data_IF_274230638610
#
_entry.id   IF_274230638610
#
_cell.length_a   1.000
_cell.length_b   1.000
_cell.length_c   1.000
_cell.angle_alpha   90.00
_cell.angle_beta   90.00
_cell.angle_gamma   90.00
#
_symmetry.space_group_name_H-M   'P 1'
#
loop_
_entity.id
_entity.type
_entity.pdbx_description
1 polymer ?
#
# COMPACT_ATOMS: atom_id res chain seq x y z
N UNK A 1 2.92 40.01 -21.94
CA UNK A 1 2.71 38.58 -21.20
C UNK A 1 3.92 37.97 -21.55
N UNK A 2 5.01 37.78 -21.52
CA UNK A 2 5.89 36.90 -21.89
C UNK A 2 5.40 35.14 -21.68
N UNK A 3 4.86 34.43 -22.64
CA UNK A 3 4.73 33.04 -22.20
C UNK A 3 5.71 32.25 -21.44
N UNK A 4 5.85 31.77 -19.88
CA UNK A 4 6.94 31.28 -19.13
C UNK A 4 6.84 29.20 -20.41
N UNK A 5 7.76 29.60 -21.04
CA UNK A 5 8.28 27.71 -21.56
C UNK A 5 9.13 27.28 -20.44
N UNK A 6 8.07 26.66 -19.71
CA UNK A 6 8.68 25.80 -18.43
C UNK A 6 9.87 25.01 -19.37
N UNK A 7 11.05 25.21 -19.13
CA UNK A 7 11.99 24.22 -19.52
C UNK A 7 12.22 23.18 -18.59
N UNK A 8 11.86 22.14 -19.84
CA UNK A 8 11.81 20.74 -19.00
C UNK A 8 13.45 20.54 -18.85
N UNK A 9 14.00 20.73 -17.32
CA UNK A 9 14.82 20.18 -17.71
C UNK A 9 14.90 18.51 -16.82
N UNK A 10 15.50 17.66 -17.31
CA UNK A 10 15.39 16.47 -17.57
C UNK A 10 16.45 15.56 -16.41
N UNK A 11 17.44 17.21 -16.27
CA UNK A 11 18.26 16.70 -14.98
C UNK A 11 18.29 17.22 -13.78
N UNK A 12 17.21 18.36 -13.32
CA UNK A 12 16.96 18.73 -12.21
C UNK A 12 17.03 17.89 -10.88
N UNK A 13 16.47 16.51 -11.59
CA UNK A 13 16.25 15.61 -10.59
C UNK A 13 16.66 14.42 -10.53
N UNK A 14 18.39 14.03 -11.82
CA UNK A 14 18.73 13.17 -12.15
C UNK A 14 19.93 13.21 -10.61
N UNK A 15 20.31 12.41 -10.25
CA UNK A 15 20.93 12.02 -9.39
C UNK A 15 22.71 11.51 -9.95
N UNK A 16 22.78 10.89 -10.93
CA UNK A 16 24.11 11.40 -11.68
C UNK A 16 23.55 10.71 -13.26
N UNK A 17 24.21 11.40 -14.05
CA UNK A 17 24.43 10.97 -15.11
C UNK A 17 26.17 11.33 -16.09
N UNK A 18 25.83 10.88 -17.45
CA UNK A 18 27.24 10.60 -18.03
C UNK A 18 27.14 9.03 -19.08
N UNK A 19 28.32 9.01 -19.54
CA UNK A 19 28.73 8.13 -20.79
C UNK A 19 29.33 7.46 -20.11
N UNK A 20 28.79 6.23 -20.08
CA UNK A 20 29.98 4.76 -19.45
C UNK A 20 29.73 3.96 -21.06
N UNK A 21 30.76 2.83 -21.02
CA UNK A 21 31.01 1.68 -21.58
C UNK A 21 30.17 0.61 -20.63
N UNK A 22 28.91 -0.29 -21.53
CA UNK A 22 28.35 -1.26 -21.35
C UNK A 22 28.31 -2.81 -22.13
N UNK A 23 28.62 -3.46 -21.41
CA UNK A 23 28.75 -4.84 -21.85
C UNK A 23 26.98 -5.28 -22.73
N UNK A 24 27.26 -6.01 -23.79
CA UNK A 24 26.05 -6.41 -24.15
C UNK A 24 25.27 -7.68 -23.17
N UNK A 25 24.46 -7.83 -22.98
CA UNK A 25 23.60 -8.70 -21.90
C UNK A 25 23.19 -10.45 -22.77
N UNK A 26 23.52 -11.44 -22.44
CA UNK A 26 23.05 -12.47 -23.21
C UNK A 26 22.93 -12.73 -24.42
N UNK A 27 23.77 -11.65 -24.93
CA UNK A 27 24.07 -11.85 -26.55
C UNK A 27 26.17 -12.55 -25.75
N UNK A 28 26.22 -13.39 -27.40
CA UNK A 28 27.89 -14.05 -28.07
C UNK A 28 28.83 -13.04 -28.04
N UNK A 29 28.36 -11.98 -28.35
CA UNK A 29 29.49 -11.24 -28.38
C UNK A 29 30.07 -10.05 -27.41
N UNK A 30 31.42 -10.23 -27.16
CA UNK A 30 31.90 -9.10 -26.22
C UNK A 30 32.57 -7.81 -26.75
N UNK A 31 31.62 -7.12 -27.89
CA UNK A 31 31.71 -6.06 -27.96
C UNK A 31 30.88 -4.79 -26.93
N UNK A 32 31.73 -3.89 -26.36
CA UNK A 32 31.20 -3.09 -25.64
C UNK A 32 31.26 -2.02 -26.36
N UNK A 33 30.69 -1.13 -26.09
CA UNK A 33 29.41 0.04 -26.44
C UNK A 33 29.27 1.04 -25.62
N UNK A 34 29.24 2.42 -25.98
CA UNK A 34 29.31 3.99 -25.35
C UNK A 34 28.05 3.82 -25.10
N UNK A 35 27.27 4.20 -24.22
CA UNK A 35 25.60 4.51 -23.88
C UNK A 35 25.95 5.53 -22.72
N UNK A 36 24.97 6.47 -23.10
CA UNK A 36 24.43 7.63 -22.04
C UNK A 36 23.76 6.83 -20.80
N UNK A 37 23.98 7.07 -19.89
CA UNK A 37 23.29 6.62 -18.36
C UNK A 37 22.75 7.87 -17.71
N UNK A 38 21.53 7.51 -16.87
CA UNK A 38 20.98 8.68 -15.88
C UNK A 38 20.60 7.36 -14.86
N UNK A 39 21.21 7.89 -13.60
CA UNK A 39 20.42 7.79 -12.03
C UNK A 39 19.42 8.46 -11.68
N UNK A 40 18.69 8.10 -12.00
CA UNK A 40 16.89 8.67 -11.51
C UNK A 40 15.62 7.86 -10.73
N UNK A 41 15.48 8.36 -9.44
CA UNK A 41 14.33 7.67 -9.01
C UNK A 41 14.45 6.34 -8.38
N UNK A 42 16.13 5.77 -8.15
CA UNK A 42 16.18 4.47 -7.86
C UNK A 42 16.29 3.21 -9.01
N UNK A 43 16.31 4.11 -10.42
CA UNK A 43 16.65 3.50 -11.57
C UNK A 43 17.86 3.68 -12.12
N UNK A 44 18.87 2.80 -12.85
CA UNK A 44 19.38 3.34 -13.82
C UNK A 44 18.95 3.24 -15.21
N UNK A 45 19.14 4.50 -15.80
CA UNK A 45 18.32 4.07 -17.16
C UNK A 45 19.38 4.51 -18.25
N UNK A 46 19.59 3.51 -19.51
CA UNK A 46 20.77 4.00 -20.69
C UNK A 46 19.87 3.97 -22.03
N UNK A 47 20.74 5.04 -22.22
CA UNK A 47 20.13 5.76 -23.97
C UNK A 47 21.36 5.45 -24.69
N UNK A 48 21.11 5.35 -26.31
CA UNK A 48 21.84 5.69 -27.18
C UNK A 48 22.95 6.84 -27.07
N UNK A 49 24.71 6.84 -27.39
CA UNK A 49 25.62 7.90 -26.92
C UNK A 49 24.79 9.57 -27.95
N UNK A 50 23.94 9.33 -28.82
CA UNK A 50 23.71 10.07 -29.58
C UNK A 50 23.01 11.35 -28.84
N UNK A 51 21.83 10.36 -28.01
CA UNK A 51 20.83 11.33 -27.13
C UNK A 51 21.63 12.26 -26.35
N UNK A 52 22.57 12.03 -25.64
CA UNK A 52 23.76 13.37 -25.10
C UNK A 52 23.92 14.20 -25.94
N UNK A 53 24.29 14.14 -26.84
CA UNK A 53 24.42 15.39 -28.11
C UNK A 53 23.21 15.95 -28.35
N UNK A 54 22.40 15.22 -28.61
CA UNK A 54 20.68 15.78 -29.11
C UNK A 54 20.69 16.87 -27.93
N UNK A 55 20.33 16.23 -26.53
CA UNK A 55 19.91 16.68 -25.20
C UNK A 55 20.70 17.93 -25.14
N UNK A 56 22.13 18.35 -25.62
CA UNK A 56 22.86 19.35 -25.01
C UNK A 56 22.57 20.63 -26.42
N UNK A 57 22.33 19.76 -27.38
CA UNK A 57 22.20 20.69 -28.74
C UNK A 57 21.06 21.43 -28.72
N UNK A 58 19.82 20.04 -28.54
CA UNK A 58 18.36 20.69 -28.84
C UNK A 58 17.23 20.47 -27.56
N UNK A 59 17.88 20.53 -26.83
CA UNK A 59 17.06 20.09 -25.61
C UNK A 59 16.02 19.76 -25.84
N UNK A 60 16.37 18.44 -26.46
CA UNK A 60 15.48 17.62 -27.10
C UNK A 60 15.75 16.43 -26.52
N UNK A 61 15.10 15.23 -25.87
CA UNK A 61 15.10 13.82 -24.71
C UNK A 61 14.53 12.85 -25.46
N UNK A 62 14.74 11.66 -26.13
CA UNK A 62 13.61 10.59 -25.75
C UNK A 62 13.26 10.50 -24.37
N UNK A 63 12.00 9.89 -24.34
CA UNK A 63 11.35 9.63 -23.27
C UNK A 63 11.23 7.95 -23.07
N UNK A 64 12.29 7.35 -24.18
CA UNK A 64 12.13 5.86 -24.17
C UNK A 64 13.39 5.35 -23.80
N UNK A 65 14.00 5.00 -22.72
CA UNK A 65 15.26 4.41 -22.91
C UNK A 65 15.74 2.77 -23.24
N UNK A 66 17.07 2.62 -24.26
CA UNK A 66 17.19 1.57 -24.44
C UNK A 66 17.14 0.24 -23.47
N UNK A 67 17.08 0.56 -22.36
CA UNK A 67 16.89 0.17 -21.27
C UNK A 67 16.50 0.60 -19.85
N UNK A 68 16.18 0.05 -18.93
CA UNK A 68 16.05 0.52 -17.13
C UNK A 68 15.99 -0.67 -16.76
N UNK A 69 17.08 -0.20 -15.36
CA UNK A 69 17.47 -1.32 -14.71
C UNK A 69 17.05 -0.70 -13.04
N UNK A 70 16.33 -1.67 -12.36
CA UNK A 70 15.64 -0.99 -10.72
C UNK A 70 16.95 -1.27 -10.27
N UNK A 71 17.48 -0.39 -9.60
CA UNK A 71 18.74 -0.33 -8.05
C UNK A 71 18.20 -1.31 -6.98
N UNK A 72 16.93 -1.01 -6.55
CA UNK A 72 16.60 -1.49 -5.62
C UNK A 72 16.76 -3.44 -5.14
N UNK A 73 17.84 -3.77 -3.92
CA UNK A 73 17.87 -5.08 -3.91
C UNK A 73 19.50 -5.32 -4.76
N UNK A 74 19.56 -4.50 -5.65
CA UNK A 74 20.83 -4.87 -6.39
C UNK A 74 22.05 -4.77 -5.74
N UNK A 75 22.99 -5.49 -5.71
CA UNK A 75 24.84 -6.00 -5.42
C UNK A 75 25.06 -5.29 -6.34
N UNK A 76 26.36 -4.50 -6.08
CA UNK A 76 26.91 -3.15 -6.95
C UNK A 76 28.66 -3.27 -6.52
N UNK A 77 29.06 -3.62 -7.27
CA UNK A 77 30.64 -4.16 -6.70
C UNK A 77 32.17 -3.52 -8.22
N UNK A 78 33.04 -3.18 -7.88
CA UNK A 78 33.82 -2.38 -8.47
C UNK A 78 34.38 -4.05 -9.08
N UNK A 79 34.83 -4.28 -10.84
CA UNK A 79 35.23 -5.13 -10.91
C UNK A 79 36.30 -4.86 -12.23
N UNK A 80 37.43 -5.60 -12.91
CA UNK A 80 38.15 -5.49 -13.38
C UNK A 80 37.67 -6.32 -14.74
N UNK A 81 37.72 -5.76 -15.89
CA UNK A 81 36.60 -6.54 -17.19
C UNK A 81 38.35 -6.22 -18.26
N UNK A 82 38.73 -7.23 -18.89
CA UNK A 82 40.14 -6.96 -20.08
C UNK A 82 39.45 -5.73 -20.78
N UNK A 83 40.03 -4.75 -20.56
CA UNK A 83 39.97 -3.55 -21.62
C UNK A 83 39.49 -3.17 -21.15
N UNK A 84 38.91 -2.78 -19.78
CA UNK A 84 37.81 -2.05 -18.96
C UNK A 84 38.10 -2.45 -17.65
N UNK A 85 39.41 -1.84 -17.14
CA UNK A 85 39.68 -1.76 -15.42
C UNK A 85 39.13 -1.50 -14.77
N UNK A 86 37.98 0.14 -14.73
CA UNK A 86 36.97 0.57 -13.97
C UNK A 86 36.18 0.15 -14.49
N UNK A 87 35.80 -1.40 -14.01
CA UNK A 87 34.01 -1.84 -14.15
C UNK A 87 33.21 -1.55 -13.04
N UNK A 88 32.03 -2.05 -13.80
CA UNK A 88 31.07 -2.08 -12.29
C UNK A 88 30.08 -3.26 -12.92
N UNK A 89 30.35 -3.99 -11.68
CA UNK A 89 29.27 -5.21 -11.81
C UNK A 89 27.93 -5.09 -11.07
N UNK A 90 26.71 -4.87 -11.95
CA UNK A 90 25.39 -4.79 -11.33
C UNK A 90 24.66 -5.89 -11.31
N UNK A 91 24.05 -7.28 -9.62
CA UNK A 91 23.51 -8.08 -10.13
C UNK A 91 22.56 -7.90 -9.41
N UNK A 92 21.36 -8.81 -9.09
CA UNK A 92 20.20 -8.76 -8.64
C UNK A 92 19.73 -10.17 -8.46
N UNK A 93 20.02 -10.95 -7.48
CA UNK A 93 19.91 -12.25 -7.68
C UNK A 93 18.38 -13.21 -7.59
N UNK A 94 17.47 -11.74 -7.68
CA UNK A 94 16.00 -12.31 -7.44
C UNK A 94 15.21 -11.30 -8.55
N UNK A 95 15.80 -10.62 -8.63
CA UNK A 95 15.00 -9.79 -10.19
C UNK A 95 15.24 -9.91 -11.69
N UNK A 96 16.56 -10.53 -11.92
CA UNK A 96 16.97 -10.54 -12.94
C UNK A 96 18.34 -11.79 -12.93
N UNK A 97 18.41 -12.67 -13.57
CA UNK A 97 19.46 -14.00 -14.17
C UNK A 97 20.40 -12.71 -15.15
N UNK A 98 21.45 -12.45 -14.35
CA UNK A 98 22.40 -12.39 -15.14
C UNK A 98 23.68 -11.01 -14.46
N UNK A 99 24.03 -10.43 -14.92
CA UNK A 99 25.04 -9.48 -14.69
C UNK A 99 25.15 -8.25 -15.01
N UNK A 100 24.83 -7.30 -15.17
CA UNK A 100 24.90 -6.02 -15.98
C UNK A 100 26.23 -5.56 -15.73
N UNK A 101 26.60 -5.23 -16.74
CA UNK A 101 28.42 -4.92 -16.35
C UNK A 101 28.83 -3.63 -17.34
N UNK A 102 29.05 -2.39 -16.64
CA UNK A 102 29.07 -0.82 -17.23
C UNK A 102 30.37 -0.81 -16.80
N UNK A 103 31.62 0.59 -17.59
CA UNK A 103 33.01 0.65 -16.89
C UNK A 103 32.99 2.14 -17.05
N UNK A 104 33.75 2.60 -16.54
CA UNK A 104 33.79 4.00 -16.12
C UNK A 104 35.35 4.41 -17.34
N UNK A 105 35.69 5.59 -17.28
CA UNK A 105 36.99 5.80 -18.09
C UNK A 105 37.88 5.97 -17.13
N UNK A 106 37.81 6.02 -16.00
CA UNK A 106 39.06 6.86 -14.84
C UNK A 106 38.28 5.91 -13.57
N UNK A 107 39.27 5.62 -12.62
CA UNK A 107 38.97 4.87 -11.38
C UNK A 107 37.83 6.63 -10.57
N UNK A 108 38.10 7.63 -10.64
CA UNK A 108 37.40 8.58 -10.19
C UNK A 108 36.17 8.58 -10.63
N UNK A 109 35.91 8.54 -11.94
CA UNK A 109 34.47 8.13 -12.12
C UNK A 109 33.59 6.75 -11.96
N UNK A 110 34.27 5.89 -11.59
CA UNK A 110 34.00 4.57 -11.09
C UNK A 110 33.69 4.98 -9.43
N UNK A 111 34.08 5.20 -9.24
CA UNK A 111 34.17 5.37 -7.39
C UNK A 111 32.93 6.48 -7.37
N UNK A 112 32.86 7.40 -8.08
CA UNK A 112 31.58 7.82 -8.57
C UNK A 112 30.22 7.69 -8.81
N UNK A 113 30.65 6.86 -9.32
CA UNK A 113 29.21 6.24 -10.15
C UNK A 113 29.12 4.73 -9.15
N UNK A 114 29.80 4.36 -8.54
CA UNK A 114 29.36 3.36 -7.27
C UNK A 114 29.16 3.82 -6.15
N UNK A 115 29.43 5.11 -5.25
CA UNK A 115 28.97 5.75 -4.66
C UNK A 115 27.39 5.92 -4.91
N UNK A 116 27.13 6.64 -5.94
CA UNK A 116 25.69 6.98 -6.16
C UNK A 116 25.05 5.29 -6.31
N UNK A 117 25.11 4.84 -7.10
CA UNK A 117 24.29 3.44 -7.20
C UNK A 117 23.98 2.97 -6.06
N UNK A 118 25.35 2.60 -5.28
CA UNK A 118 25.08 1.61 -4.06
C UNK A 118 24.07 2.67 -3.16
N UNK A 119 24.00 3.94 -3.00
CA UNK A 119 22.84 4.92 -2.30
C UNK A 119 21.68 4.62 -3.01
N UNK A 120 21.79 4.76 -4.28
CA UNK A 120 20.00 4.37 -4.79
C UNK A 120 19.67 3.41 -4.71
N UNK A 121 20.22 2.35 -4.56
CA UNK A 121 20.29 0.96 -4.29
C UNK A 121 19.52 0.97 -2.94
N UNK A 122 20.15 1.00 -1.95
CA UNK A 122 19.96 1.31 -0.62
C UNK A 122 18.56 1.77 -0.25
N UNK A 123 18.49 3.14 -0.74
CA UNK A 123 17.10 4.17 -0.65
C UNK A 123 15.75 3.51 -1.27
N UNK A 124 16.11 3.09 -2.53
CA UNK A 124 14.85 2.31 -3.20
C UNK A 124 14.31 1.12 -2.08
N UNK A 125 15.35 -0.13 -1.84
CA UNK A 125 15.10 -1.16 -0.91
C UNK A 125 14.46 -0.36 0.11
N UNK A 126 15.20 0.42 0.78
CA UNK A 126 14.68 0.85 2.43
C UNK A 126 13.32 1.27 2.17
N UNK A 127 12.86 2.08 1.23
CA UNK A 127 11.56 2.48 0.98
C UNK A 127 10.49 1.68 0.60
N UNK A 128 10.93 0.58 0.07
CA UNK A 128 9.92 -0.61 -0.49
C UNK A 128 9.43 -1.01 0.61
N UNK A 129 10.73 -1.45 1.17
CA UNK A 129 10.12 -2.46 2.88
C UNK A 129 9.58 -1.18 3.97
N UNK A 130 9.96 0.14 3.78
CA UNK A 130 9.16 0.83 5.04
C UNK A 130 7.45 0.86 4.14
N UNK A 131 7.37 1.28 2.75
CA UNK A 131 6.09 1.24 2.44
C UNK A 131 5.03 -0.17 2.31
N UNK A 132 5.49 -1.60 2.61
CA UNK A 132 5.57 -3.13 2.68
C UNK A 132 5.06 -3.23 4.33
N UNK A 133 5.30 -2.34 5.25
CA UNK A 133 5.62 -2.52 6.25
C UNK A 133 4.04 -1.81 6.74
N UNK A 134 4.58 -0.99 6.02
CA UNK A 134 2.99 0.20 6.17
C UNK A 134 1.52 -0.46 5.86
N UNK A 135 2.18 -1.23 4.13
CA UNK A 135 0.71 -1.91 3.69
C UNK A 135 0.04 -2.47 5.01
N UNK A 136 0.77 -3.50 5.32
CA UNK A 136 0.20 -4.60 6.55
C UNK A 136 -0.03 -4.26 8.09
N UNK A 137 0.47 -2.61 8.40
CA UNK A 137 0.06 -2.27 9.12
C UNK A 137 -1.35 -1.94 9.19
N UNK A 138 -2.05 -0.68 7.98
CA UNK A 138 -3.12 -0.98 7.34
C UNK A 138 -4.08 -1.77 7.35
N UNK A 139 -3.70 -3.01 7.07
CA UNK A 139 -4.94 -4.10 6.84
C UNK A 139 -4.77 -4.96 7.97
N UNK A 140 -3.81 -4.76 9.19
CA UNK A 140 -4.14 -5.18 10.46
C UNK A 140 -5.08 -4.23 11.25
N UNK A 141 -4.91 -3.28 11.10
CA UNK A 141 -5.86 -1.73 11.34
C UNK A 141 -7.52 -2.48 10.87
N UNK A 142 -7.24 -2.42 9.11
CA UNK A 142 -8.78 -2.74 8.60
C UNK A 142 -9.24 -3.85 9.34
N UNK A 143 -8.74 -4.90 9.47
CA UNK A 143 -9.52 -6.37 10.32
C UNK A 143 -9.66 -6.17 11.42
N UNK A 144 -9.13 -5.65 12.73
CA UNK A 144 -9.42 -4.70 13.34
C UNK A 144 -10.43 -3.96 14.13
N UNK A 145 -10.75 -3.27 13.22
CA UNK A 145 -12.10 -1.99 12.85
C UNK A 145 -13.38 -2.94 12.47
N UNK A 146 -13.12 -3.84 11.08
CA UNK A 146 -13.89 -4.71 10.73
C UNK A 146 -14.76 -5.74 11.86
N UNK A 147 -13.86 -6.42 12.93
CA UNK A 147 -14.26 -7.14 14.16
C UNK A 147 -15.00 -6.44 15.10
N UNK A 148 -13.89 -4.97 15.56
CA UNK A 148 -14.85 -4.28 16.60
C UNK A 148 -16.23 -4.07 16.10
N UNK A 149 -16.80 -3.44 15.14
CA UNK A 149 -17.84 -3.28 14.12
C UNK A 149 -18.45 -4.37 14.15
N UNK A 150 -18.37 -5.81 13.94
CA UNK A 150 -18.98 -6.72 13.92
C UNK A 150 -19.61 -6.88 15.44
N UNK A 151 -18.66 -6.94 16.47
CA UNK A 151 -18.56 -7.32 18.00
C UNK A 151 -20.28 -6.41 18.38
N UNK A 152 -19.52 -4.81 17.41
CA UNK A 152 -20.95 -3.77 18.43
C UNK A 152 -22.39 -3.83 17.53
N UNK A 153 -22.42 -4.59 16.39
CA UNK A 153 -23.54 -4.96 15.73
C UNK A 153 -24.21 -5.91 16.84
N UNK A 154 -23.44 -7.37 16.96
CA UNK A 154 -24.04 -8.17 18.14
C UNK A 154 -24.41 -7.91 19.01
N UNK A 155 -23.43 -7.13 19.76
CA UNK A 155 -24.07 -6.56 21.03
C UNK A 155 -25.40 -5.67 20.88
N UNK A 156 -25.87 -4.86 19.99
CA UNK A 156 -26.77 -3.73 19.56
C UNK A 156 -28.33 -4.64 18.99
N UNK A 157 -27.73 -5.85 18.31
CA UNK A 157 -28.85 -6.80 17.81
C UNK A 157 -29.42 -7.87 19.30
N UNK A 158 -28.60 -8.31 19.90
CA UNK A 158 -28.74 -8.61 21.69
C UNK A 158 -29.45 -7.87 22.04
N UNK A 159 -29.27 -6.64 22.78
CA UNK A 159 -29.97 -5.63 23.32
C UNK A 159 -31.49 -5.25 22.58
N UNK A 160 -31.52 -5.22 21.10
CA UNK A 160 -32.86 -5.12 20.83
C UNK A 160 -33.94 -6.20 20.83
N UNK A 161 -32.83 -7.69 20.80
CA UNK A 161 -33.75 -8.54 21.11
C UNK A 161 -34.66 -8.65 22.67
N UNK A 162 -33.85 -8.10 23.12
CA UNK A 162 -34.15 -8.24 24.78
C UNK A 162 -35.31 -7.58 25.15
N UNK A 163 -35.26 -5.88 24.58
CA UNK A 163 -35.80 -5.12 24.37
C UNK A 163 -37.45 -5.54 24.35
N UNK A 164 -37.29 -6.18 22.68
CA UNK A 164 -38.15 -6.67 22.30
C UNK A 164 -39.50 -7.79 22.81
N UNK A 165 -38.32 -8.67 23.86
CA UNK A 165 -39.05 -9.70 24.87
C UNK A 165 -39.63 -9.37 26.03
N UNK A 166 -39.16 -8.28 26.48
CA UNK A 166 -39.65 -7.42 27.70
C UNK A 166 -40.70 -7.00 27.26
N UNK A 167 -40.49 -5.93 25.93
CA UNK A 167 -42.25 -5.80 25.68
C UNK A 167 -43.45 -6.22 25.53
N UNK A 168 -42.99 -7.35 24.72
CA UNK A 168 -44.14 -8.59 24.78
C UNK A 168 -44.65 -8.70 25.68
N UNK A 169 -43.69 -9.33 27.06
CA UNK A 169 -43.85 -9.94 28.02
C UNK A 169 -44.52 -8.98 29.20
N UNK A 170 -44.76 -7.65 28.84
CA UNK A 170 -45.21 -6.63 29.41
C UNK A 170 -46.77 -6.22 28.50
N UNK A 171 -46.74 -6.40 27.21
CA UNK A 171 -48.16 -6.42 27.17
C UNK A 171 -48.96 -7.77 26.91
N UNK A 172 -48.35 -8.57 27.39
CA UNK A 172 -48.88 -9.96 27.83
C UNK A 172 -49.46 -9.99 29.09
N UNK A 173 -48.93 -9.69 30.21
CA UNK A 173 -48.80 -9.07 31.58
C UNK A 173 -49.96 -8.06 31.48
N UNK A 174 -49.94 -7.33 30.69
CA UNK A 174 -51.13 -6.03 30.67
C UNK A 174 -52.44 -6.56 30.60
N UNK A 175 -52.53 -7.59 29.40
CA UNK A 175 -53.84 -8.17 28.70
C UNK A 175 -53.91 -9.16 30.27
N UNK A 176 -53.54 -9.96 30.81
CA UNK A 176 -54.03 -11.17 31.94
C UNK A 176 -54.50 -10.16 33.03
N UNK A 177 -53.62 -8.73 33.62
CA UNK A 177 -53.66 -8.08 34.46
C UNK A 177 -55.30 -7.46 34.11
N UNK A 178 -55.83 -7.05 33.15
CA UNK A 178 -57.16 -6.65 32.54
C UNK A 178 -57.98 -7.81 32.79
N UNK A 179 -58.08 -8.97 32.31
CA UNK A 179 -58.88 -10.47 32.90
C UNK A 179 -59.15 -10.40 33.91
N UNK A 180 -58.01 -10.35 34.69
CA UNK A 180 -57.84 -10.62 36.27
C UNK A 180 -58.90 -9.29 37.32
N UNK A 181 -59.18 -8.07 36.68
CA UNK A 181 -59.18 -7.44 37.39
C UNK A 181 -61.27 -7.36 36.67
N UNK A 182 -61.36 -7.47 35.51
CA UNK A 182 -62.95 -8.32 35.12
C UNK A 182 -63.40 -9.40 36.42
N UNK A 183 -62.51 -10.34 36.31
CA UNK A 183 -62.99 -11.68 36.61
C UNK A 183 -63.16 -11.90 38.39
N UNK A 184 -62.13 -11.06 38.97
CA UNK A 184 -62.34 -9.75 40.40
C UNK A 184 -63.88 -9.22 40.64
N UNK A 185 -63.90 -8.08 39.59
CA UNK A 185 -65.39 -7.49 39.58
C UNK A 185 -66.67 -8.44 39.42
N UNK A 186 -66.53 -9.14 38.80
CA UNK A 186 -67.70 -10.59 38.68
C UNK A 186 -68.06 -11.33 40.12
N UNK A 187 -66.63 -11.90 40.64
CA UNK A 187 -66.66 -12.38 41.96
C UNK A 187 -66.85 -11.89 42.94
N UNK A 188 -66.91 -10.14 43.10
CA UNK A 188 -67.21 -9.57 44.28
C UNK A 188 -68.80 -8.60 43.98
N UNK A 189 -69.41 -8.58 43.11
CA UNK A 189 -70.63 -8.45 42.30
C UNK A 189 -71.38 -9.81 43.11
N UNK A 190 -70.83 -11.19 42.48
CA UNK A 190 -71.54 -12.17 43.07
C UNK A 190 -71.75 -12.29 44.52
N UNK A 191 -70.68 -12.43 45.39
CA UNK A 191 -70.27 -12.60 46.76
C UNK A 191 -71.07 -11.15 47.37
N UNK A 192 -71.50 -9.93 47.00
CA UNK A 192 -72.35 -9.49 47.30
C UNK A 192 -73.93 -9.54 46.72
N UNK A 193 -73.92 -10.21 46.16
CA UNK A 193 -75.46 -10.60 45.73
C UNK A 193 -75.54 -11.57 47.22
N UNK A 194 -74.71 -12.55 46.81
CA UNK A 194 -74.78 -13.82 47.91
C UNK A 194 -75.14 -13.50 49.32
N UNK A 195 -74.11 -12.06 49.79
CA UNK A 195 -74.74 -11.61 51.14
C UNK A 195 -75.73 -11.03 51.38
N UNK A 196 -76.23 -10.48 50.38
CA UNK A 196 -77.41 -9.71 50.21
C UNK A 196 -78.89 -10.61 50.95
N UNK A 197 -78.69 -11.87 49.62
CA UNK A 197 -79.60 -13.12 49.90
C UNK A 197 -80.11 -14.01 51.19
N UNK A 198 -78.20 -14.34 52.26
CA UNK A 198 -78.07 -14.45 53.19
C UNK A 198 -78.44 -13.61 54.06
N UNK A 199 -78.75 -12.66 54.17
CA UNK A 199 -79.71 -11.54 55.14
C UNK A 199 -80.69 -11.58 55.40
N UNK A 200 -81.88 -11.91 53.86
CA UNK A 200 -82.80 -11.71 53.70
C UNK A 200 -83.78 -13.07 53.96
N UNK A 201 -82.77 -14.57 53.93
CA UNK A 201 -83.03 -15.53 54.35
C UNK A 201 -82.86 -15.54 56.12
N UNK A 202 -82.03 -15.00 56.43
CA UNK A 202 -81.87 -14.54 58.37
C UNK A 202 -83.02 -14.20 58.89
N UNK A 203 -83.44 -13.09 58.09
CA UNK A 203 -84.82 -12.41 58.51
C UNK A 203 -86.51 -13.45 58.77
#
# INVERSE_FOLDING_TARGET
MPTSEGTFDVFAKAQLHGILHKRPVGHQSNKWSKRFFIVKDGFLLYYSEVEMKDLKKRKRFSIHPKGALPLGGCTIEPAKEPGHIHSIHIKNDEDFDGVVVIAAETEMEQEKWLNVLRQSSRITWRNAQLGEAMIQQLENQGLQMAREKQDYYDQLQTEASALQDEKEQREELQRVKEELEKEKQELEEFTKGLREEYEKIKK
#
